data_IF_567318133506
#
_entry.id   IF_567318133506
#
_cell.length_a   1.000
_cell.length_b   1.000
_cell.length_c   1.000
_cell.angle_alpha   90.00
_cell.angle_beta   90.00
_cell.angle_gamma   90.00
#
_symmetry.space_group_name_H-M   'P 1'
#
loop_
_entity.id
_entity.type
_entity.pdbx_description
1 polymer ?
#
# COMPACT_ATOMS: atom_id res chain seq x y z
N UNK A 1 58.85 57.68 -13.60
CA UNK A 1 59.60 56.60 -14.05
C UNK A 1 59.72 55.55 -12.78
N UNK A 2 59.79 54.43 -12.95
CA UNK A 2 59.70 53.69 -14.14
C UNK A 2 58.26 52.18 -14.43
N UNK A 3 57.75 52.22 -15.19
CA UNK A 3 57.48 50.85 -15.69
C UNK A 3 58.00 49.95 -15.63
N UNK A 4 57.48 48.86 -15.22
CA UNK A 4 58.07 47.40 -15.55
C UNK A 4 57.18 46.80 -16.19
N UNK A 5 57.47 46.21 -17.63
CA UNK A 5 56.64 45.51 -18.77
C UNK A 5 57.02 43.98 -18.89
N UNK A 6 55.99 43.20 -18.73
CA UNK A 6 56.34 41.73 -19.43
C UNK A 6 56.71 40.66 -18.37
N UNK A 7 55.81 39.59 -18.54
CA UNK A 7 55.36 38.64 -19.85
C UNK A 7 54.27 37.59 -19.13
N UNK A 8 53.07 37.98 -19.70
CA UNK A 8 51.88 37.27 -19.48
C UNK A 8 52.24 35.83 -20.10
N UNK A 9 53.00 35.01 -19.40
CA UNK A 9 52.72 33.39 -20.10
C UNK A 9 51.25 32.88 -20.05
N UNK A 10 51.01 32.93 -21.69
CA UNK A 10 49.85 32.30 -22.02
C UNK A 10 49.61 31.38 -21.91
N UNK A 11 49.09 30.50 -20.57
CA UNK A 11 48.61 29.37 -20.17
C UNK A 11 48.16 28.31 -21.66
N UNK A 12 48.77 27.27 -22.14
CA UNK A 12 47.98 25.82 -22.93
C UNK A 12 46.80 26.00 -22.30
N UNK A 13 45.54 26.21 -22.68
CA UNK A 13 44.41 26.02 -22.77
C UNK A 13 44.27 24.31 -22.25
N UNK A 14 44.56 23.55 -21.49
CA UNK A 14 44.13 22.18 -21.21
C UNK A 14 42.80 22.44 -20.79
N UNK A 15 42.13 21.77 -21.89
CA UNK A 15 40.44 21.16 -21.74
C UNK A 15 40.34 20.07 -20.46
N UNK A 16 40.37 20.82 -19.11
CA UNK A 16 40.07 20.42 -17.93
C UNK A 16 38.56 19.88 -17.74
N UNK A 17 38.28 18.36 -18.10
CA UNK A 17 36.83 17.83 -17.92
C UNK A 17 36.51 17.70 -16.06
N UNK A 18 35.87 18.14 -15.90
CA UNK A 18 35.08 18.31 -14.45
C UNK A 18 34.26 17.24 -14.34
N UNK A 19 34.04 16.51 -12.96
CA UNK A 19 32.73 15.61 -13.48
C UNK A 19 31.82 16.75 -12.00
N UNK A 20 30.80 16.50 -11.91
CA UNK A 20 29.77 17.39 -11.08
C UNK A 20 29.35 16.34 -10.15
N UNK A 21 28.97 16.57 -9.02
CA UNK A 21 28.48 16.34 -8.10
C UNK A 21 26.48 16.32 -8.36
N UNK A 22 25.95 14.84 -8.04
CA UNK A 22 24.77 15.00 -8.64
C UNK A 22 23.97 16.56 -7.69
N UNK A 23 24.05 16.22 -6.60
CA UNK A 23 23.24 17.28 -5.67
C UNK A 23 23.43 18.77 -5.75
N UNK A 24 24.63 19.20 -5.64
CA UNK A 24 25.25 20.05 -5.57
C UNK A 24 25.91 21.26 -6.66
N UNK A 25 25.92 20.21 -7.96
CA UNK A 25 26.71 20.69 -8.99
C UNK A 25 27.73 21.27 -9.19
N UNK A 26 28.63 20.97 -7.85
CA UNK A 26 30.26 21.28 -7.82
C UNK A 26 31.32 20.21 -8.25
N UNK A 27 32.26 20.83 -8.82
CA UNK A 27 33.25 19.66 -9.41
C UNK A 27 33.66 19.14 -8.64
N UNK A 28 33.85 17.74 -8.81
CA UNK A 28 34.05 16.73 -7.93
C UNK A 28 35.96 16.42 -7.77
N UNK A 29 36.13 16.68 -6.54
CA UNK A 29 37.62 15.93 -6.72
C UNK A 29 38.55 14.70 -6.58
N UNK A 30 39.10 14.53 -7.11
CA UNK A 30 39.03 12.64 -6.76
C UNK A 30 40.72 12.61 -6.05
N UNK A 31 40.57 12.18 -5.23
CA UNK A 31 41.91 11.93 -4.20
C UNK A 31 42.77 11.45 -4.70
N UNK A 32 44.47 12.18 -4.37
CA UNK A 32 45.55 11.81 -5.45
C UNK A 32 45.87 10.41 -5.81
N UNK A 33 45.37 9.28 -4.84
CA UNK A 33 45.38 7.84 -4.74
C UNK A 33 44.74 7.00 -6.01
N UNK A 34 43.69 7.85 -7.11
CA UNK A 34 43.52 7.52 -7.86
C UNK A 34 44.47 8.05 -9.44
N UNK A 35 45.45 8.76 -9.13
CA UNK A 35 46.35 9.14 -10.01
C UNK A 35 47.07 7.80 -10.67
N UNK A 36 47.18 6.64 -10.01
CA UNK A 36 48.10 5.64 -10.35
C UNK A 36 47.21 4.27 -9.96
N UNK A 37 45.90 4.05 -10.63
CA UNK A 37 44.90 3.17 -10.75
C UNK A 37 45.76 2.19 -12.01
N UNK A 38 46.09 0.86 -11.71
CA UNK A 38 46.84 0.03 -12.22
C UNK A 38 45.83 -0.99 -13.30
N UNK A 39 45.43 -1.04 -14.17
CA UNK A 39 44.80 -2.74 -14.86
C UNK A 39 43.67 -2.97 -14.21
N UNK A 40 44.49 -4.15 -13.64
CA UNK A 40 44.05 -4.98 -12.57
C UNK A 40 42.83 -4.59 -11.30
N UNK A 41 43.39 -3.54 -11.09
CA UNK A 41 42.33 -2.76 -9.95
C UNK A 41 41.27 -2.09 -10.70
N UNK A 42 41.44 -1.69 -11.57
CA UNK A 42 40.29 -1.09 -12.65
C UNK A 42 39.40 -2.16 -13.19
N UNK A 43 39.97 -3.23 -13.15
CA UNK A 43 39.06 -4.44 -13.34
C UNK A 43 37.97 -5.08 -12.57
N UNK A 44 38.70 -4.98 -11.37
CA UNK A 44 38.03 -5.13 -9.87
C UNK A 44 36.95 -4.85 -9.95
N UNK A 45 37.15 -3.06 -9.72
CA UNK A 45 36.41 -1.97 -9.89
C UNK A 45 34.74 -2.17 -10.59
N UNK A 46 35.25 -2.34 -11.67
CA UNK A 46 34.65 -2.72 -13.17
C UNK A 46 33.52 -3.66 -13.14
N UNK A 47 33.91 -4.81 -12.26
CA UNK A 47 33.27 -5.92 -12.13
C UNK A 47 31.79 -5.43 -11.38
N UNK A 48 30.60 -6.09 -12.08
CA UNK A 48 29.29 -6.10 -12.11
C UNK A 48 29.41 -6.20 -10.19
N UNK A 49 29.32 -4.68 -9.58
CA UNK A 49 28.94 -4.87 -8.53
C UNK A 49 27.35 -5.79 -8.06
N UNK A 50 27.32 -6.68 -7.11
CA UNK A 50 26.17 -7.94 -7.09
C UNK A 50 25.09 -6.51 -6.91
N UNK A 51 24.05 -6.70 -7.91
CA UNK A 51 23.09 -5.75 -7.67
C UNK A 51 22.46 -6.32 -6.33
N UNK A 52 22.48 -5.55 -4.88
CA UNK A 52 21.67 -5.71 -4.46
C UNK A 52 19.67 -5.07 -4.60
N UNK A 53 19.57 -5.85 -5.60
CA UNK A 53 18.05 -5.72 -6.15
C UNK A 53 17.88 -7.17 -6.71
N UNK A 54 17.84 -8.00 -6.35
CA UNK A 54 17.21 -9.17 -6.79
C UNK A 54 17.57 -10.74 -5.45
N UNK A 55 16.77 -10.36 -4.71
CA UNK A 55 16.26 -11.40 -3.46
C UNK A 55 15.37 -11.89 -4.63
N UNK A 56 15.09 -12.59 -5.20
CA UNK A 56 14.84 -14.04 -5.41
C UNK A 56 13.79 -14.50 -4.01
N UNK A 57 13.08 -14.62 -4.46
CA UNK A 57 12.03 -15.66 -3.16
C UNK A 57 12.65 -16.90 -3.07
N UNK A 58 13.10 -18.15 -2.54
CA UNK A 58 12.79 -18.78 -2.07
C UNK A 58 11.18 -19.58 -1.18
N UNK A 59 10.55 -19.71 -2.52
CA UNK A 59 9.17 -20.35 -2.04
C UNK A 59 9.44 -21.59 -0.36
N UNK A 60 8.33 -21.13 0.16
CA UNK A 60 7.05 -22.39 0.75
C UNK A 60 5.91 -22.19 0.66
N UNK A 61 5.39 -23.20 -0.05
CA UNK A 61 4.06 -23.13 -0.52
C UNK A 61 2.84 -22.48 0.02
N UNK A 62 2.24 -21.60 -0.48
CA UNK A 62 0.19 -21.92 -0.49
C UNK A 62 -0.57 -20.80 -0.82
N UNK A 63 -1.71 -20.96 -1.69
CA UNK A 63 -2.42 -20.31 -1.85
C UNK A 63 -2.64 -18.79 -1.71
N UNK A 64 -2.98 -17.84 -2.41
CA UNK A 64 -4.27 -17.22 -3.00
C UNK A 64 -4.12 -15.98 -3.60
N UNK A 65 -4.50 -15.56 -5.27
CA UNK A 65 -4.67 -14.52 -5.88
C UNK A 65 -4.98 -13.29 -5.31
N UNK A 66 -4.18 -12.33 -6.14
CA UNK A 66 -4.56 -11.47 -6.91
C UNK A 66 -4.01 -10.72 -7.39
N UNK A 67 -4.41 -10.19 -9.04
CA UNK A 67 -4.05 -8.79 -9.57
C UNK A 67 -2.47 -8.13 -9.35
N UNK A 68 -2.09 -7.88 -10.20
CA UNK A 68 -1.21 -6.49 -10.25
C UNK A 68 -1.27 -6.41 -11.64
N UNK A 69 -1.44 -5.10 -11.34
CA UNK A 69 -1.41 -3.94 -13.00
C UNK A 69 -0.07 -4.20 -13.61
N UNK A 70 -0.11 -4.64 -14.88
CA UNK A 70 0.65 -4.14 -16.06
C UNK A 70 1.07 -3.03 -16.58
N UNK A 71 1.78 -1.98 -15.87
CA UNK A 71 1.96 -1.15 -16.45
C UNK A 71 3.07 -1.20 -17.91
N UNK A 72 2.61 -0.99 -18.62
CA UNK A 72 3.48 -0.69 -20.31
C UNK A 72 3.69 0.42 -20.39
N UNK A 73 4.51 0.84 -20.47
CA UNK A 73 5.37 2.24 -21.04
C UNK A 73 6.51 1.66 -21.85
N UNK A 74 5.70 1.07 -23.08
CA UNK A 74 6.45 1.60 -24.21
C UNK A 74 7.02 3.02 -24.51
N UNK A 75 8.74 3.03 -24.38
CA UNK A 75 9.09 4.31 -25.10
C UNK A 75 10.43 3.91 -25.93
N UNK A 76 9.33 3.70 -27.00
CA UNK A 76 10.58 3.69 -28.42
C UNK A 76 11.17 4.44 -28.55
N UNK A 77 12.11 4.54 -28.38
CA UNK A 77 13.69 5.78 -28.25
C UNK A 77 14.60 4.65 -29.47
N UNK A 78 14.37 4.48 -30.89
CA UNK A 78 15.57 3.88 -31.91
C UNK A 78 16.86 4.67 -31.08
N UNK A 79 17.91 4.00 -30.40
CA UNK A 79 19.44 4.23 -30.56
C UNK A 79 19.66 3.95 -32.13
N UNK A 80 20.19 4.92 -32.69
CA UNK A 80 21.11 5.21 -33.96
C UNK A 80 22.02 4.29 -33.56
N UNK A 81 22.95 3.58 -33.98
CA UNK A 81 24.12 2.86 -33.77
C UNK A 81 24.98 3.75 -34.99
N UNK A 82 25.58 4.27 -34.36
CA UNK A 82 27.22 4.71 -35.22
C UNK A 82 28.30 3.71 -35.87
N UNK A 83 28.25 2.84 -36.31
CA UNK A 83 29.27 2.11 -37.26
C UNK A 83 30.24 3.03 -37.69
N UNK A 84 31.24 3.01 -37.55
CA UNK A 84 32.53 3.59 -38.18
C UNK A 84 32.61 2.82 -39.02
N UNK A 85 33.09 3.46 -40.56
CA UNK A 85 33.32 3.17 -41.39
C UNK A 85 34.82 2.44 -41.80
N UNK A 86 34.56 1.08 -41.71
CA UNK A 86 36.28 0.68 -42.07
C UNK A 86 35.81 0.18 -43.61
N UNK A 87 36.69 1.11 -44.80
CA UNK A 87 37.55 0.86 -45.49
C UNK A 87 38.60 0.19 -45.95
N UNK A 88 38.60 -1.09 -46.45
CA UNK A 88 40.17 -1.53 -47.12
C UNK A 88 40.59 -1.61 -48.03
N UNK A 89 41.96 -1.16 -47.89
CA UNK A 89 43.34 -1.31 -49.49
C UNK A 89 43.35 0.40 -48.97
N UNK A 90 44.42 0.36 -48.53
CA UNK A 90 45.65 1.33 -49.71
C UNK A 90 46.71 0.98 -48.55
N UNK A 91 47.73 -0.28 -49.09
CA UNK A 91 49.18 -0.57 -49.17
C UNK A 91 50.10 0.53 -49.31
N UNK A 92 51.60 0.69 -48.51
CA UNK A 92 52.21 0.72 -48.98
C UNK A 92 53.02 2.17 -49.06
N UNK A 93 54.00 2.86 -48.63
CA UNK A 93 55.32 3.63 -49.83
C UNK A 93 54.62 4.58 -50.14
N UNK A 94 54.63 6.41 -49.67
CA UNK A 94 55.95 6.81 -49.59
C UNK A 94 56.84 7.86 -48.94
N UNK A 95 58.17 7.87 -48.87
CA UNK A 95 59.04 8.52 -47.92
C UNK A 95 58.41 10.49 -47.91
N UNK A 96 59.16 11.51 -46.90
CA UNK A 96 59.31 12.43 -46.79
C UNK A 96 58.99 13.59 -45.76
N UNK A 97 58.48 13.78 -44.83
CA UNK A 97 58.29 14.55 -43.85
C UNK A 97 58.90 14.32 -42.37
N UNK A 98 60.12 13.95 -42.18
CA UNK A 98 61.04 14.76 -41.25
C UNK A 98 60.30 16.05 -40.51
N UNK A 99 60.00 15.46 -38.79
CA UNK A 99 59.80 16.06 -38.07
C UNK A 99 60.64 14.92 -36.70
N UNK A 100 62.17 15.58 -36.86
CA UNK A 100 62.73 15.07 -35.75
C UNK A 100 62.32 15.91 -34.66
N UNK A 101 61.49 15.99 -33.31
CA UNK A 101 62.04 15.90 -31.79
C UNK A 101 62.50 15.80 -31.34
N UNK A 102 64.04 16.32 -31.13
CA UNK A 102 64.91 16.49 -29.90
C UNK A 102 64.14 16.99 -29.07
N UNK A 103 63.19 16.58 -27.88
CA UNK A 103 62.92 17.35 -26.96
C UNK A 103 62.12 16.44 -25.71
N UNK A 104 63.21 15.49 -24.76
CA UNK A 104 62.95 14.49 -23.73
C UNK A 104 62.16 15.00 -22.54
N UNK A 105 61.35 16.38 -22.70
CA UNK A 105 61.28 17.54 -21.43
C UNK A 105 59.60 17.25 -21.55
N UNK A 106 58.59 17.12 -22.84
CA UNK A 106 57.11 17.65 -22.64
C UNK A 106 56.59 16.37 -22.88
N UNK A 107 57.05 15.20 -23.02
CA UNK A 107 56.63 14.23 -23.44
C UNK A 107 56.13 13.35 -21.91
N UNK A 108 56.46 13.34 -21.01
CA UNK A 108 56.33 12.95 -19.35
C UNK A 108 55.10 13.47 -18.80
N UNK A 109 55.02 14.77 -19.05
CA UNK A 109 53.69 15.85 -18.60
C UNK A 109 52.48 15.72 -19.24
N UNK A 110 52.66 15.22 -20.44
CA UNK A 110 51.41 14.94 -21.56
C UNK A 110 51.10 13.59 -21.27
N UNK A 111 51.81 12.68 -21.28
CA UNK A 111 51.57 11.20 -20.84
C UNK A 111 51.25 11.33 -19.29
N UNK A 112 51.45 11.99 -18.30
CA UNK A 112 50.71 11.53 -16.82
C UNK A 112 49.31 12.54 -17.30
N UNK A 113 48.91 13.37 -18.03
CA UNK A 113 47.63 14.04 -18.54
C UNK A 113 46.65 13.48 -18.85
N UNK A 114 47.24 12.52 -19.91
CA UNK A 114 46.40 11.87 -20.72
C UNK A 114 45.88 10.43 -19.91
N UNK A 115 46.72 9.81 -19.38
CA UNK A 115 46.65 9.07 -18.00
C UNK A 115 45.78 9.38 -17.24
N UNK A 116 46.11 10.40 -16.59
CA UNK A 116 44.98 11.09 -15.28
C UNK A 116 43.43 11.30 -16.36
N UNK A 117 43.27 11.47 -17.34
CA UNK A 117 41.74 12.02 -17.94
C UNK A 117 41.09 10.55 -18.25
N UNK A 118 42.07 9.36 -18.97
CA UNK A 118 41.61 8.19 -19.06
C UNK A 118 41.25 7.52 -17.71
N UNK A 119 41.87 7.49 -16.61
CA UNK A 119 41.19 6.79 -15.11
C UNK A 119 40.10 7.75 -15.13
N UNK A 120 40.17 8.93 -15.19
CA UNK A 120 38.62 9.98 -14.39
C UNK A 120 38.04 9.58 -15.08
N UNK A 121 37.58 9.30 -16.77
CA UNK A 121 36.95 8.40 -16.89
C UNK A 121 36.26 7.39 -17.12
N UNK A 122 37.56 6.55 -16.69
CA UNK A 122 37.24 5.11 -16.92
C UNK A 122 36.20 4.84 -15.35
N UNK A 123 36.87 5.09 -14.39
CA UNK A 123 35.93 5.79 -12.82
C UNK A 123 34.55 6.02 -13.20
N UNK A 124 34.69 7.26 -13.68
CA UNK A 124 32.99 7.34 -13.94
C UNK A 124 32.30 6.70 -14.79
N UNK A 125 32.86 6.44 -16.14
CA UNK A 125 31.56 4.99 -16.42
C UNK A 125 31.44 3.74 -15.40
N UNK A 126 32.53 3.27 -14.70
CA UNK A 126 31.84 2.50 -13.68
C UNK A 126 30.67 2.62 -12.86
N UNK A 127 31.13 4.00 -12.66
CA UNK A 127 29.79 5.05 -11.24
C UNK A 127 28.52 4.91 -11.74
N UNK A 128 28.59 5.40 -13.33
CA UNK A 128 27.59 5.86 -13.78
C UNK A 128 26.71 4.39 -14.52
N UNK A 129 27.78 3.28 -15.03
CA UNK A 129 27.39 1.88 -16.03
C UNK A 129 26.70 1.09 -14.83
N UNK A 130 27.24 0.83 -13.49
CA UNK A 130 26.52 0.05 -12.46
C UNK A 130 25.65 0.56 -11.61
N UNK A 131 24.98 2.15 -11.98
CA UNK A 131 23.95 2.65 -11.05
C UNK A 131 23.04 3.27 -12.07
N UNK A 132 21.81 3.60 -11.76
CA UNK A 132 20.88 4.56 -12.27
C UNK A 132 21.17 6.23 -11.98
N UNK A 133 22.53 6.23 -11.48
CA UNK A 133 22.91 7.46 -11.13
C UNK A 133 24.10 7.94 -11.75
N UNK A 134 23.25 9.10 -12.87
CA UNK A 134 24.33 9.79 -14.04
C UNK A 134 25.46 10.23 -13.58
N UNK A 135 25.29 10.67 -12.13
CA UNK A 135 26.85 11.85 -11.56
C UNK A 135 26.73 11.31 -10.25
N UNK A 136 28.36 11.17 -9.31
CA UNK A 136 28.19 10.95 -8.36
C UNK A 136 28.11 11.92 -7.28
N UNK A 137 27.59 11.85 -5.70
CA UNK A 137 27.76 12.78 -4.92
C UNK A 137 29.03 12.76 -4.30
N UNK A 138 29.17 14.14 -4.35
CA UNK A 138 30.38 14.82 -2.93
C UNK A 138 30.58 14.22 -1.80
N UNK A 139 31.27 13.84 -1.14
CA UNK A 139 31.57 13.74 0.27
C UNK A 139 30.30 14.64 1.26
N UNK A 140 30.48 15.49 1.01
CA UNK A 140 29.20 16.47 1.90
C UNK A 140 28.01 15.93 1.53
N UNK A 141 27.63 15.82 0.10
CA UNK A 141 26.76 15.56 0.25
C UNK A 141 26.16 14.32 0.51
N UNK A 142 26.99 12.89 0.16
CA UNK A 142 26.63 11.71 1.19
C UNK A 142 26.64 11.62 2.97
N UNK A 143 27.14 12.59 3.35
CA UNK A 143 27.61 12.57 4.51
C UNK A 143 26.01 13.11 4.91
N UNK A 144 25.40 14.46 4.46
CA UNK A 144 24.12 14.64 4.51
C UNK A 144 23.03 14.04 4.35
N UNK A 145 23.10 13.02 3.59
CA UNK A 145 22.00 12.31 2.71
C UNK A 145 22.11 11.27 3.99
N UNK A 146 23.16 10.42 4.83
CA UNK A 146 23.61 9.43 5.12
C UNK A 146 23.18 10.06 7.04
N UNK A 147 23.20 11.26 7.28
CA UNK A 147 22.27 11.66 8.26
C UNK A 147 21.06 12.01 8.24
N UNK A 148 20.76 12.14 7.08
CA UNK A 148 19.05 12.57 6.80
C UNK A 148 18.92 10.75 7.24
N UNK A 149 19.12 10.09 6.33
CA UNK A 149 18.38 8.40 6.28
C UNK A 149 18.45 8.13 7.90
N UNK A 150 19.71 8.25 8.85
CA UNK A 150 19.83 7.80 10.20
C UNK A 150 18.88 8.50 11.01
N UNK A 151 18.56 9.94 10.46
CA UNK A 151 17.15 10.85 11.12
C UNK A 151 16.05 10.29 11.19
N UNK A 152 15.78 9.56 10.04
CA UNK A 152 14.32 8.43 9.59
C UNK A 152 14.51 7.67 10.15
N UNK A 153 15.68 6.87 9.81
CA UNK A 153 15.60 5.72 10.69
C UNK A 153 15.07 5.34 12.23
N UNK A 154 15.61 6.32 12.89
CA UNK A 154 15.04 6.86 14.46
C UNK A 154 13.97 6.88 14.39
N UNK A 155 13.39 7.64 13.84
CA UNK A 155 12.08 8.35 13.39
C UNK A 155 11.09 7.14 13.80
N UNK A 156 11.35 6.10 12.36
CA UNK A 156 10.77 4.64 12.74
C UNK A 156 10.72 3.60 13.49
N UNK A 157 12.39 3.78 14.18
CA UNK A 157 12.54 3.08 15.10
C UNK A 157 11.48 3.21 16.02
N UNK A 158 11.34 4.57 16.69
CA UNK A 158 10.75 5.28 17.83
C UNK A 158 9.11 4.92 17.24
N UNK A 159 8.64 5.25 16.26
CA UNK A 159 6.92 4.69 15.74
C UNK A 159 7.12 3.36 15.85
N UNK A 160 7.87 2.34 15.59
CA UNK A 160 7.53 0.91 15.93
C UNK A 160 7.60 0.40 17.38
N UNK A 161 8.58 1.69 18.34
CA UNK A 161 8.21 0.50 19.49
C UNK A 161 6.77 1.52 20.20
N UNK A 162 6.29 2.81 19.87
CA UNK A 162 5.36 3.35 20.14
C UNK A 162 3.58 1.89 19.47
N UNK A 163 4.04 1.54 18.57
CA UNK A 163 2.96 0.99 18.29
C UNK A 163 3.13 -0.41 18.52
N UNK A 164 4.34 -0.93 19.17
CA UNK A 164 4.58 -1.73 20.08
C UNK A 164 4.00 -2.27 21.01
N UNK A 165 4.33 -0.74 21.88
CA UNK A 165 3.21 -0.17 23.24
C UNK A 165 2.05 -0.44 23.48
N UNK A 166 1.28 0.09 22.11
CA UNK A 166 0.26 0.28 22.21
C UNK A 166 -0.48 -0.66 21.97
N UNK A 167 -0.13 -1.70 20.73
CA UNK A 167 -0.45 -3.25 20.91
C UNK A 167 -0.46 -4.32 21.97
N UNK A 168 0.30 -3.94 23.16
CA UNK A 168 0.56 -4.80 24.33
C UNK A 168 -0.46 -4.70 25.07
N UNK A 169 -0.44 -3.06 25.14
CA UNK A 169 -1.78 -2.23 25.97
C UNK A 169 -3.24 -2.89 25.77
N UNK A 170 -3.23 -2.52 24.22
CA UNK A 170 -4.94 -3.27 23.75
C UNK A 170 -4.49 -5.06 24.00
N UNK A 171 -3.53 -5.68 24.19
CA UNK A 171 -3.59 -7.26 24.19
C UNK A 171 -3.87 -7.24 25.81
N UNK A 172 -3.68 -6.64 26.48
CA UNK A 172 -3.56 -6.52 27.95
C UNK A 172 -4.56 -6.22 28.15
N UNK A 173 -5.10 -5.52 27.88
CA UNK A 173 -7.11 -4.46 27.84
C UNK A 173 -7.72 -5.88 27.90
N UNK A 174 -7.25 -6.83 26.36
CA UNK A 174 -8.31 -7.72 26.11
C UNK A 174 -7.99 -9.12 27.02
N UNK A 175 -7.00 -9.47 27.72
CA UNK A 175 -6.74 -10.55 28.93
C UNK A 175 -7.19 -10.05 30.12
N UNK A 176 -8.66 -9.17 30.32
CA UNK A 176 -9.17 -9.21 31.08
C UNK A 176 -10.48 -10.91 31.03
N UNK A 177 -9.98 -11.77 30.87
CA UNK A 177 -10.81 -13.06 30.46
C UNK A 177 -11.74 -13.11 31.48
N UNK A 178 -11.19 -12.60 32.32
CA UNK A 178 -12.33 -12.98 33.69
C UNK A 178 -13.83 -12.14 33.61
N UNK A 179 -13.39 -10.95 33.07
CA UNK A 179 -14.38 -10.06 32.72
C UNK A 179 -15.18 -10.66 31.68
N UNK A 180 -14.19 -10.91 30.95
CA UNK A 180 -15.24 -11.51 29.58
C UNK A 180 -16.09 -12.98 29.84
N UNK A 181 -15.36 -13.88 30.62
CA UNK A 181 -16.19 -14.88 30.99
C UNK A 181 -17.16 -14.51 31.55
N UNK A 182 -17.68 -13.63 32.75
CA UNK A 182 -18.51 -13.40 33.80
C UNK A 182 -19.71 -12.64 32.59
N UNK A 183 -19.33 -12.18 31.81
CA UNK A 183 -20.28 -11.43 30.70
C UNK A 183 -20.51 -12.12 29.75
N UNK A 184 -20.03 -13.39 29.85
CA UNK A 184 -20.77 -14.42 28.80
C UNK A 184 -21.45 -15.13 29.14
N UNK A 185 -21.35 -15.66 30.60
CA UNK A 185 -21.72 -16.22 31.51
C UNK A 185 -23.38 -15.51 31.71
N UNK A 186 -23.13 -14.18 31.77
CA UNK A 186 -24.27 -13.40 32.26
C UNK A 186 -25.61 -13.39 30.49
N UNK A 187 -24.48 -13.39 29.69
CA UNK A 187 -24.99 -13.56 28.65
C UNK A 187 -25.96 -15.09 28.17
N UNK A 188 -25.31 -15.95 28.29
CA UNK A 188 -25.89 -17.23 28.24
C UNK A 188 -27.07 -17.35 29.23
N UNK A 189 -27.28 -16.74 30.17
CA UNK A 189 -28.42 -16.81 31.22
C UNK A 189 -29.64 -15.97 30.79
N UNK A 190 -29.31 -14.65 30.17
CA UNK A 190 -30.36 -13.56 29.83
C UNK A 190 -31.09 -14.17 28.53
N UNK A 191 -29.76 -14.93 27.88
CA UNK A 191 -30.50 -15.68 26.81
C UNK A 191 -31.87 -17.23 27.42
N UNK A 192 -31.28 -17.89 28.30
CA UNK A 192 -31.96 -18.44 28.49
C UNK A 192 -33.42 -18.24 29.27
N UNK A 193 -33.21 -17.02 29.93
CA UNK A 193 -34.54 -16.90 30.38
C UNK A 193 -35.72 -15.52 29.49
N UNK A 194 -34.79 -15.29 28.71
CA UNK A 194 -35.85 -15.06 27.09
C UNK A 194 -36.36 -15.76 26.55
N UNK A 195 -35.59 -17.18 26.67
CA UNK A 195 -36.19 -18.41 25.97
C UNK A 195 -37.57 -18.72 26.81
N UNK A 196 -37.24 -18.79 27.66
CA UNK A 196 -38.55 -19.25 29.24
C UNK A 196 -39.39 -18.27 28.60
N UNK A 197 -39.47 -16.83 28.69
CA UNK A 197 -40.62 -15.93 28.80
C UNK A 197 -41.41 -15.76 27.28
N UNK A 198 -40.44 -16.57 26.26
CA UNK A 198 -40.78 -16.55 25.03
C UNK A 198 -41.91 -17.43 25.01
N UNK A 199 -41.60 -19.00 25.93
CA UNK A 199 -42.35 -20.07 25.93
C UNK A 199 -43.79 -19.59 26.68
N UNK A 200 -43.20 -18.87 27.62
CA UNK A 200 -44.68 -18.46 28.66
C UNK A 200 -45.49 -17.54 28.02
N UNK A 201 -45.10 -16.63 26.79
CA UNK A 201 -45.89 -15.50 26.09
C UNK A 201 -47.14 -16.50 25.18
N UNK A 202 -46.30 -17.36 24.37
CA UNK A 202 -46.71 -18.46 23.52
C UNK A 202 -48.05 -19.00 23.90
N UNK A 203 -47.60 -19.99 25.40
CA UNK A 203 -48.66 -20.40 26.08
C UNK A 203 -49.65 -19.03 26.30
N UNK A 204 -49.72 -18.17 27.11
CA UNK A 204 -50.63 -17.13 27.19
C UNK A 204 -51.44 -16.75 26.04
N UNK A 205 -50.98 -16.54 25.14
CA UNK A 205 -51.42 -16.13 23.47
C UNK A 205 -52.69 -17.19 23.20
N UNK A 206 -51.81 -18.26 23.54
CA UNK A 206 -52.82 -19.89 22.50
C UNK A 206 -53.86 -19.88 23.56
N UNK A 207 -54.05 -19.91 25.07
CA UNK A 207 -55.19 -19.55 25.93
C UNK A 207 -56.07 -18.23 25.84
N UNK A 208 -55.43 -17.29 25.88
CA UNK A 208 -55.99 -16.25 25.43
C UNK A 208 -57.07 -16.03 23.57
N UNK A 209 -56.38 -16.88 23.22
CA UNK A 209 -57.10 -17.05 21.67
C UNK A 209 -58.19 -18.21 22.00
N UNK A 210 -58.12 -19.19 22.70
CA UNK A 210 -59.20 -20.15 22.97
C UNK A 210 -60.53 -19.58 24.14
N UNK A 211 -60.19 -18.53 25.21
CA UNK A 211 -60.84 -17.60 25.95
C UNK A 211 -61.82 -16.49 24.58
N UNK A 212 -61.02 -16.23 23.68
CA UNK A 212 -61.70 -15.70 22.64
C UNK A 212 -62.59 -15.87 21.94
N UNK A 213 -62.45 -17.62 21.17
CA UNK A 213 -63.42 -18.53 20.67
C UNK A 213 -64.50 -18.37 21.64
N UNK A 214 -64.27 -19.45 23.11
CA UNK A 214 -65.32 -19.74 23.56
C UNK A 214 -66.56 -18.38 23.96
N UNK A 215 -65.89 -17.25 24.58
CA UNK A 215 -66.40 -15.87 24.68
C UNK A 215 -67.53 -15.77 23.01
N UNK A 216 -67.06 -16.13 22.04
CA UNK A 216 -67.61 -15.85 20.52
C UNK A 216 -68.65 -16.55 20.47
N UNK A 217 -68.66 -17.90 21.31
CA UNK A 217 -69.66 -19.09 21.01
C UNK A 217 -70.51 -18.61 21.84
N UNK A 218 -70.67 -17.96 23.03
CA UNK A 218 -71.36 -17.95 24.17
C UNK A 218 -72.34 -16.90 23.61
N UNK A 219 -71.44 -15.73 23.31
CA UNK A 219 -72.26 -14.57 22.34
C UNK A 219 -73.10 -14.93 21.69
N UNK A 220 -72.80 -15.62 20.31
CA UNK A 220 -73.59 -16.68 19.51
C UNK A 220 -74.98 -17.09 19.87
N UNK A 221 -74.50 -17.76 20.98
CA UNK A 221 -75.40 -19.11 22.20
C UNK A 221 -76.22 -17.91 22.54
N UNK A 222 -75.90 -16.61 23.56
CA UNK A 222 -77.33 -15.83 24.02
C UNK A 222 -78.01 -14.96 22.97
N UNK A 223 -77.30 -14.62 21.65
CA UNK A 223 -78.37 -13.79 20.59
C UNK A 223 -79.22 -14.64 20.45
N UNK A 224 -78.62 -16.17 20.43
CA UNK A 224 -80.14 -17.18 19.64
C UNK A 224 -81.27 -17.04 20.73
N UNK A 225 -80.96 -17.65 21.59
CA UNK A 225 -81.56 -17.51 22.95
C UNK A 225 -82.89 -16.63 23.02
N UNK A 226 -81.94 -15.35 22.98
CA UNK A 226 -83.00 -13.97 22.88
C UNK A 226 -83.82 -13.88 22.11
N UNK A 227 -83.41 -14.13 20.58
CA UNK A 227 -84.24 -14.43 19.76
C UNK A 227 -85.35 -15.80 20.36
N UNK A 228 -85.12 -16.79 20.49
CA UNK A 228 -86.37 -17.76 21.02
C UNK A 228 -87.25 -17.05 21.68
N UNK A 229 -86.51 -16.52 22.80
CA UNK A 229 -87.45 -15.90 23.77
C UNK A 229 -88.38 -14.70 23.38
N UNK A 230 -87.76 -13.64 22.76
CA UNK A 230 -88.23 -12.75 21.72
C UNK A 230 -90.00 -13.26 21.02
N UNK A 231 -89.88 -14.20 20.01
CA UNK A 231 -90.85 -15.39 19.13
C UNK A 231 -91.51 -15.39 20.31
N UNK A 232 -91.39 -16.47 21.77
CA UNK A 232 -92.31 -17.40 22.69
C UNK A 232 -93.17 -15.91 23.18
N UNK A 233 -92.40 -14.44 23.73
CA UNK A 233 -93.28 -13.75 24.12
C UNK A 233 -94.04 -13.24 22.86
N UNK A 234 -93.67 -12.60 21.88
CA UNK A 234 -94.77 -12.35 20.85
C UNK A 234 -96.23 -13.84 20.78
N UNK A 235 -95.44 -14.92 20.50
CA UNK A 235 -96.61 -16.11 20.46
C UNK A 235 -97.58 -16.05 21.63
N UNK A 236 -97.05 -15.89 22.77
CA UNK A 236 -97.67 -15.88 23.97
C UNK A 236 -98.83 -14.17 24.13
N UNK A 237 -98.61 -13.51 23.87
CA UNK A 237 -99.06 -11.87 23.85
C UNK A 237 -100.50 -12.40 21.95
N UNK A 238 -99.99 -12.71 21.17
CA UNK A 238 -100.79 -13.39 20.29
C UNK A 238 -101.51 -14.04 20.38
N UNK A 239 -101.37 -15.73 21.73
CA UNK A 239 -102.44 -16.42 21.83
C UNK A 239 -103.17 -15.93 23.38
N UNK A 240 -103.11 -15.27 24.20
CA UNK A 240 -103.69 -14.23 24.62
C UNK A 240 -104.89 -13.30 24.10
N UNK A 241 -104.48 -12.38 22.81
CA UNK A 241 -105.15 -11.64 21.93
C UNK A 241 -106.65 -12.81 21.86
N UNK A 242 -106.27 -13.77 21.33
CA UNK A 242 -107.01 -14.79 20.75
C UNK A 242 -108.08 -15.69 21.53
N UNK A 243 -107.32 -15.84 23.05
CA UNK A 243 -108.44 -16.66 24.18
C UNK A 243 -109.26 -15.23 24.78
N UNK A 244 -108.92 -14.30 24.96
CA UNK A 244 -109.85 -12.91 24.87
C UNK A 244 -110.76 -12.52 24.03
N UNK A 245 -110.59 -12.83 22.63
CA UNK A 245 -111.77 -12.51 21.51
C UNK A 245 -112.49 -13.81 21.01
N UNK A 246 -112.76 -15.32 22.33
CA UNK A 246 -113.49 -16.46 22.13
C UNK A 246 -114.69 -15.55 22.95
N UNK A 247 -116.13 -15.58 22.16
CA UNK A 247 -117.31 -15.23 23.06
C UNK A 247 -117.58 -16.71 23.76
N UNK A 248 -117.63 -16.37 25.00
CA UNK A 248 -118.22 -17.05 26.06
C UNK A 248 -119.71 -17.59 25.76
N UNK A 249 -119.51 -18.28 25.36
CA UNK A 249 -121.08 -19.02 25.24
C UNK A 249 -121.82 -18.68 26.04
N UNK A 250 -122.48 -18.36 26.74
CA UNK A 250 -123.53 -18.52 28.02
C UNK A 250 -125.33 -18.15 27.28
N UNK A 251 -126.12 -19.37 27.82
CA UNK A 251 -127.12 -19.13 27.42
C UNK A 251 -128.09 -20.21 26.54
N UNK A 252 -129.02 -21.35 26.87
CA UNK A 252 -129.97 -21.45 27.57
C UNK A 252 -130.95 -21.88 27.17
N UNK A 253 -131.83 -22.74 27.93
CA UNK A 253 -132.99 -24.22 27.25
C UNK A 253 -132.87 -24.97 26.54
#
# INVERSE_FOLDING_TARGET
>A
MSGSSSVESRGVATSQVYFICQRCSQPLQLHQSFSSLDSQTYDDLAAPLLSVSKSVDHSSEEASDQDVFDVNKDSGVSRKEVIAPKNPNSSTHDSSQDFMLLGETATSKMETLGHRLRVSYQLFDIMSGNTDIDHPLCEECTASLLNHLDQQYKVVEEDCKLYRQALDQLTEETVDEDENRRLQEELDKLKLEEADLIKELKEIEEERKGIAEETKKYKNDLEELEQEEKKLLEALYSTEATIAGLPGGTKKC
#
